data_IF_682030241150
#
_entry.id   IF_682030241150
#
_cell.length_a   1.000
_cell.length_b   1.000
_cell.length_c   1.000
_cell.angle_alpha   90.00
_cell.angle_beta   90.00
_cell.angle_gamma   90.00
#
_symmetry.space_group_name_H-M   'P 1'
#
loop_
_entity.id
_entity.type
_entity.pdbx_description
1 polymer ?
#
# COMPACT_ATOMS: atom_id res chain seq x y z
N UNK A 1 -2.16 -11.37 13.04
CA UNK A 1 -0.94 -10.37 11.93
C UNK A 1 -2.51 -9.84 11.18
N UNK A 2 -2.34 -8.62 10.60
CA UNK A 2 -3.17 -7.76 10.17
C UNK A 2 -2.80 -8.13 8.65
N UNK A 3 -3.84 -8.39 7.97
CA UNK A 3 -3.70 -8.48 6.52
C UNK A 3 -4.88 -8.33 5.46
N UNK A 4 -6.05 -7.57 6.31
CA UNK A 4 -6.98 -7.08 5.53
C UNK A 4 -6.76 -5.70 5.26
N UNK A 5 -7.19 -5.62 3.70
CA UNK A 5 -7.47 -3.96 2.82
C UNK A 5 -8.63 -3.85 2.75
N UNK A 6 -9.12 -3.06 3.31
CA UNK A 6 -10.78 -2.68 3.23
C UNK A 6 -11.05 -1.34 2.38
N UNK A 7 -11.37 -1.61 1.48
CA UNK A 7 -11.67 -0.26 0.32
C UNK A 7 -13.38 0.01 0.73
N UNK A 8 -13.30 1.70 0.99
CA UNK A 8 -14.35 2.33 0.75
C UNK A 8 -15.32 2.69 0.05
N UNK A 9 -16.06 2.25 -0.76
CA UNK A 9 -15.94 3.16 -2.53
C UNK A 9 -16.81 4.01 -2.29
N UNK A 10 -18.29 4.02 -1.70
CA UNK A 10 -19.21 4.60 -1.30
C UNK A 10 -19.38 5.42 -0.36
N UNK A 11 -20.75 6.37 -0.40
CA UNK A 11 -21.27 7.12 0.70
C UNK A 11 -21.46 6.17 1.94
N UNK A 12 -20.51 6.53 2.96
CA UNK A 12 -20.62 5.47 4.15
C UNK A 12 -20.36 6.40 5.25
N UNK A 13 -20.82 6.18 6.58
CA UNK A 13 -20.73 6.31 7.99
C UNK A 13 -19.23 5.44 8.72
N UNK A 14 -18.06 5.83 9.06
CA UNK A 14 -17.21 4.70 9.67
C UNK A 14 -17.19 5.34 11.30
N UNK A 15 -17.32 4.04 12.01
CA UNK A 15 -17.14 4.42 13.65
C UNK A 15 -16.31 3.58 14.01
N UNK A 16 -15.87 4.20 15.05
CA UNK A 16 -15.44 2.87 15.92
C UNK A 16 -16.30 2.29 17.47
N UNK A 17 -16.10 0.58 17.03
CA UNK A 17 -17.18 0.22 18.02
C UNK A 17 -16.62 -0.97 19.04
N UNK A 18 -15.97 -1.00 20.22
CA UNK A 18 -15.40 -2.37 20.95
C UNK A 18 -14.54 -2.88 20.13
N UNK A 19 -13.59 -2.22 19.48
CA UNK A 19 -12.10 -2.33 18.86
C UNK A 19 -12.41 -2.84 17.15
N UNK A 20 -13.92 -2.44 16.38
CA UNK A 20 -14.57 -3.01 15.21
C UNK A 20 -14.51 -1.50 14.63
N UNK A 21 -14.33 -1.55 13.35
CA UNK A 21 -14.33 -0.74 12.23
C UNK A 21 -15.60 -0.87 12.00
N UNK A 22 -16.63 0.13 12.37
CA UNK A 22 -18.11 -0.37 11.79
C UNK A 22 -18.18 0.46 10.56
N UNK A 23 -18.83 0.09 9.56
CA UNK A 23 -18.75 0.41 8.46
C UNK A 23 -20.83 0.43 8.08
N UNK A 24 -21.03 2.11 7.74
CA UNK A 24 -22.68 2.11 7.81
C UNK A 24 -22.95 2.71 6.77
N UNK A 25 -23.36 1.81 5.68
CA UNK A 25 -23.59 2.14 4.01
C UNK A 25 -25.25 2.28 4.01
N UNK A 26 -26.02 2.78 3.03
CA UNK A 26 -27.67 2.23 3.13
C UNK A 26 -27.98 1.22 2.99
N UNK A 27 -26.99 0.71 2.14
CA UNK A 27 -27.75 -0.58 2.25
C UNK A 27 -27.36 -1.88 3.23
N UNK A 28 -25.83 -1.66 4.03
CA UNK A 28 -25.35 -2.70 4.94
C UNK A 28 -24.80 -1.95 5.96
N UNK A 29 -25.14 -2.18 7.39
CA UNK A 29 -23.84 -2.50 8.37
C UNK A 29 -22.85 -3.46 8.00
N UNK A 30 -21.30 -3.20 8.32
CA UNK A 30 -20.32 -4.25 8.53
C UNK A 30 -19.39 -4.06 9.74
N UNK A 31 -19.00 -5.04 9.90
CA UNK A 31 -18.00 -4.75 11.48
C UNK A 31 -16.56 -5.70 11.11
N UNK A 32 -15.61 -4.61 11.36
CA UNK A 32 -14.72 -5.63 10.79
C UNK A 32 -13.66 -5.09 12.25
N UNK A 33 -13.13 -6.21 12.72
CA UNK A 33 -11.53 -6.16 13.59
C UNK A 33 -10.53 -5.25 13.66
N UNK A 34 -10.54 -4.04 13.68
CA UNK A 34 -9.23 -3.75 13.82
C UNK A 34 -7.95 -4.32 13.80
N UNK A 35 -7.57 -5.09 14.27
CA UNK A 35 -6.11 -6.05 14.16
C UNK A 35 -5.98 -6.50 13.07
N UNK A 36 -7.36 -7.17 12.01
CA UNK A 36 -7.29 -7.48 10.88
C UNK A 36 -7.03 -7.13 10.05
N UNK A 37 -7.28 -5.31 10.15
CA UNK A 37 -6.82 -4.61 8.72
C UNK A 37 -5.51 -3.93 8.82
N UNK A 38 -4.78 -4.21 7.53
CA UNK A 38 -3.43 -3.52 7.63
C UNK A 38 -3.58 -2.43 6.86
N UNK A 39 -4.52 -1.80 5.60
CA UNK A 39 -5.01 -1.26 4.76
C UNK A 39 -6.85 -0.21 5.60
N UNK A 40 -6.57 1.14 5.48
CA UNK A 40 -8.07 1.27 4.84
C UNK A 40 -7.45 2.51 3.84
N UNK A 41 -8.84 1.94 3.23
CA UNK A 41 -8.26 2.99 1.52
C UNK A 41 -9.76 3.71 1.52
N UNK A 42 -10.01 5.04 1.86
CA UNK A 42 -11.31 5.43 1.45
C UNK A 42 -11.03 6.11 0.19
N UNK A 43 -11.84 5.50 -0.89
CA UNK A 43 -11.87 6.22 -2.28
C UNK A 43 -13.04 7.61 -2.19
N UNK A 44 -14.29 7.40 -1.65
CA UNK A 44 -15.19 8.24 -1.48
C UNK A 44 -14.84 9.12 -0.70
N UNK A 45 -15.17 10.49 -1.32
CA UNK A 45 -15.06 11.84 -0.48
C UNK A 45 -16.35 12.53 0.08
N UNK A 46 -17.20 11.38 -0.01
CA UNK A 46 -18.64 11.66 0.84
C UNK A 46 -19.01 10.42 2.04
N UNK A 47 -17.47 10.22 2.52
CA UNK A 47 -17.43 10.07 4.01
C UNK A 47 -17.29 10.40 5.09
N UNK A 48 -17.98 10.32 6.06
CA UNK A 48 -17.76 10.56 7.49
C UNK A 48 -16.96 9.77 8.24
N UNK A 49 -16.29 10.14 8.98
CA UNK A 49 -14.98 9.52 9.98
C UNK A 49 -15.36 10.31 11.22
N UNK A 50 -15.36 9.25 12.58
CA UNK A 50 -14.71 9.75 13.90
C UNK A 50 -13.70 9.42 13.90
N UNK A 51 -13.24 11.33 14.68
CA UNK A 51 -11.65 10.93 15.35
C UNK A 51 -10.96 10.19 16.22
N UNK A 52 -12.18 9.39 16.94
CA UNK A 52 -11.70 8.12 17.85
C UNK A 52 -11.34 7.12 17.17
N UNK A 53 -12.03 6.94 15.99
CA UNK A 53 -11.82 5.94 14.80
C UNK A 53 -10.16 5.82 13.99
N UNK A 54 -10.36 7.73 13.88
CA UNK A 54 -8.72 7.71 13.25
C UNK A 54 -7.73 7.64 14.39
N UNK A 55 -7.71 7.60 15.93
CA UNK A 55 -7.05 7.60 16.60
C UNK A 55 -6.79 6.35 16.87
N UNK A 56 -7.51 5.44 16.76
CA UNK A 56 -7.45 3.80 17.08
C UNK A 56 -6.33 3.45 16.29
N UNK A 57 -7.27 3.38 14.84
CA UNK A 57 -6.12 2.98 13.47
C UNK A 57 -5.20 3.53 13.51
N UNK A 58 -4.50 4.57 13.76
CA UNK A 58 -3.31 5.24 13.99
C UNK A 58 -2.40 4.18 15.36
N UNK A 59 -3.16 4.00 16.05
CA UNK A 59 -2.56 3.77 17.51
C UNK A 59 -2.10 1.80 17.15
N UNK A 60 -2.74 1.53 16.29
CA UNK A 60 -3.09 -0.26 16.04
C UNK A 60 -1.84 -0.38 14.62
N UNK A 61 -1.01 1.18 14.09
CA UNK A 61 -0.35 1.12 13.10
C UNK A 61 -1.42 0.59 11.35
N UNK A 62 -2.60 1.23 11.35
CA UNK A 62 -3.12 0.58 10.46
C UNK A 62 -2.85 1.84 9.24
N UNK A 63 -2.76 1.42 7.99
CA UNK A 63 -2.60 2.34 7.10
C UNK A 63 -3.69 3.36 6.80
N UNK A 64 -3.54 4.92 6.60
CA UNK A 64 -5.12 5.18 6.03
C UNK A 64 -5.05 6.09 4.60
N UNK A 65 -5.45 5.75 3.59
CA UNK A 65 -5.30 6.33 2.72
C UNK A 65 -6.84 7.32 2.35
N UNK A 66 -6.76 8.62 1.97
CA UNK A 66 -7.98 9.78 1.46
C UNK A 66 -7.12 9.44 -0.09
N UNK A 67 -8.46 9.53 -0.61
CA UNK A 67 -8.84 9.86 -2.17
C UNK A 67 -9.09 11.06 -2.49
N UNK A 68 -8.54 11.35 -4.21
CA UNK A 68 -9.51 12.95 -4.12
C UNK A 68 -10.92 12.38 -4.94
N UNK A 69 -11.51 13.78 -5.51
CA UNK A 69 -13.09 13.06 -6.55
C UNK A 69 -12.30 11.81 -7.20
N UNK A 70 -11.08 12.12 -8.09
CA UNK A 70 -11.04 11.09 -9.23
C UNK A 70 -10.51 9.68 -8.84
N UNK A 71 -10.70 9.59 -7.23
CA UNK A 71 -10.36 8.21 -6.73
C UNK A 71 -9.08 7.85 -6.79
N UNK A 72 -8.06 9.25 -6.97
CA UNK A 72 -6.54 8.62 -6.92
C UNK A 72 -6.28 8.77 -5.51
N UNK A 73 -5.04 8.51 -4.57
CA UNK A 73 -4.95 8.34 -3.46
C UNK A 73 -4.08 10.10 -3.55
N UNK A 74 -4.63 10.71 -2.75
CA UNK A 74 -4.04 11.89 -2.38
C UNK A 74 -3.30 12.12 -0.80
N UNK A 75 -3.87 11.70 -0.21
CA UNK A 75 -3.16 11.55 1.10
C UNK A 75 -3.03 10.51 2.31
N UNK A 76 -2.39 10.52 3.15
CA UNK A 76 -2.43 9.59 4.12
C UNK A 76 -2.12 9.78 5.78
N UNK A 77 -3.20 9.14 6.38
CA UNK A 77 -2.70 9.89 8.26
C UNK A 77 -1.54 8.82 8.04
N UNK A 78 -0.63 9.87 9.04
CA UNK A 78 0.74 9.57 10.01
C UNK A 78 0.80 9.69 10.93
N UNK A 79 1.33 8.75 11.76
CA UNK A 79 1.50 8.88 13.22
C UNK A 79 2.58 9.88 13.42
N UNK A 80 3.00 10.49 14.58
CA UNK A 80 3.73 11.56 15.23
C UNK A 80 4.91 10.60 15.03
N UNK A 81 4.47 9.77 16.09
CA UNK A 81 5.40 8.47 16.90
C UNK A 81 4.94 7.00 16.26
N UNK A 82 5.03 7.11 15.04
CA UNK A 82 5.06 5.56 14.41
C UNK A 82 6.17 4.59 14.33
N UNK A 83 7.25 5.38 14.24
CA UNK A 83 7.98 4.75 14.26
C UNK A 83 9.59 5.24 15.20
N UNK A 84 9.79 4.74 16.20
CA UNK A 84 11.11 5.26 16.50
C UNK A 84 12.27 5.17 15.88
N UNK A 85 12.77 4.12 15.01
CA UNK A 85 13.35 4.03 14.44
C UNK A 85 14.04 4.62 13.15
N UNK A 86 12.65 5.49 12.27
CA UNK A 86 12.75 5.87 11.15
C UNK A 86 14.26 6.47 10.67
N UNK A 87 15.27 7.09 11.71
CA UNK A 87 16.06 8.19 11.15
C UNK A 87 17.24 7.09 11.19
N UNK A 88 17.09 5.74 12.16
CA UNK A 88 18.21 5.04 12.21
C UNK A 88 18.39 4.61 10.90
N UNK A 89 17.43 3.66 10.64
CA UNK A 89 17.16 3.42 9.23
C UNK A 89 17.00 3.85 7.59
N UNK A 90 16.93 5.24 8.02
CA UNK A 90 17.55 6.32 6.58
C UNK A 90 18.55 6.02 6.62
N UNK A 91 19.72 6.39 7.65
CA UNK A 91 20.95 6.79 7.90
C UNK A 91 21.79 5.25 7.80
N UNK A 92 21.20 4.45 7.88
CA UNK A 92 21.55 2.80 7.81
C UNK A 92 21.48 2.70 6.20
N UNK A 93 20.20 3.47 5.24
CA UNK A 93 19.62 3.15 4.38
C UNK A 93 20.77 4.05 3.84
N UNK A 94 21.26 5.49 4.20
CA UNK A 94 22.38 5.82 2.95
C UNK A 94 23.38 5.49 3.28
N UNK A 95 24.08 4.66 3.98
CA UNK A 95 25.18 3.99 4.04
C UNK A 95 25.61 3.05 3.30
N UNK A 96 24.99 2.16 2.74
CA UNK A 96 25.02 1.80 2.25
C UNK A 96 25.84 1.31 1.17
N UNK A 97 26.48 0.27 0.93
CA UNK A 97 27.39 -0.04 -0.39
C UNK A 97 26.36 0.25 -1.67
N UNK A 98 27.19 0.72 -2.53
CA UNK A 98 26.33 0.92 -3.88
C UNK A 98 26.12 -0.42 -4.02
N UNK A 99 26.79 -1.82 -4.20
CA UNK A 99 26.60 -2.81 -4.79
C UNK A 99 25.18 -3.34 -3.67
N UNK A 100 25.22 -3.16 -2.37
CA UNK A 100 23.77 -3.33 -2.08
C UNK A 100 22.96 -2.69 -2.46
N UNK A 101 22.66 -1.43 -2.93
CA UNK A 101 21.70 -0.79 -3.19
C UNK A 101 21.34 -1.37 -4.43
N UNK A 102 22.20 -1.45 -5.02
CA UNK A 102 21.79 -2.27 -7.01
C UNK A 102 20.95 -3.61 -6.72
N UNK A 103 21.78 -4.08 -5.56
CA UNK A 103 20.86 -5.61 -5.32
C UNK A 103 19.76 -5.37 -5.33
N UNK A 104 19.45 -4.53 -4.26
CA UNK A 104 17.64 -4.44 -3.35
C UNK A 104 17.06 -3.62 -4.68
N UNK A 105 17.60 -2.94 -5.43
CA UNK A 105 17.14 -2.39 -6.77
C UNK A 105 16.52 -2.87 -7.39
N UNK A 106 17.56 -4.04 -8.68
CA UNK A 106 17.31 -4.85 -9.16
C UNK A 106 16.20 -6.02 -8.84
N UNK A 107 16.44 -6.61 -7.71
CA UNK A 107 15.25 -7.10 -7.02
C UNK A 107 13.87 -6.92 -6.78
N UNK A 108 14.09 -5.22 -6.74
CA UNK A 108 12.44 -4.36 -6.55
C UNK A 108 12.15 -5.08 -8.50
N UNK A 109 12.66 -4.54 -8.94
CA UNK A 109 12.75 -4.66 -10.70
C UNK A 109 11.79 -5.85 -10.90
N UNK A 110 12.94 -6.84 -10.64
CA UNK A 110 12.52 -7.96 -11.01
C UNK A 110 10.97 -8.14 -10.59
N UNK A 111 10.63 -8.04 -9.39
CA UNK A 111 10.18 -8.69 -8.85
C UNK A 111 8.20 -7.72 -9.28
N UNK A 112 8.86 -6.29 -9.54
CA UNK A 112 7.74 -5.77 -10.29
C UNK A 112 7.03 -5.99 -11.39
N UNK A 113 8.49 -6.49 -12.43
CA UNK A 113 7.71 -6.92 -13.97
C UNK A 113 6.92 -8.32 -13.77
N UNK A 114 7.98 -9.07 -12.83
CA UNK A 114 6.82 -10.35 -12.29
C UNK A 114 5.68 -10.44 -11.94
N UNK A 115 5.01 -9.20 -11.32
CA UNK A 115 3.79 -9.19 -11.13
C UNK A 115 3.05 -8.41 -12.31
N UNK A 116 3.31 -7.84 -13.57
CA UNK A 116 3.28 -7.28 -14.20
C UNK A 116 2.98 -8.54 -15.25
N UNK A 117 3.62 -9.23 -15.63
CA UNK A 117 3.32 -10.69 -16.58
C UNK A 117 2.64 -11.67 -15.47
N UNK A 118 2.44 -11.77 -14.61
CA UNK A 118 1.31 -12.37 -13.79
C UNK A 118 -0.16 -11.79 -14.07
N UNK A 119 -0.33 -10.62 -14.29
CA UNK A 119 -1.30 -9.61 -14.82
C UNK A 119 -1.55 -9.89 -16.13
N UNK A 120 -0.57 -9.98 -17.17
CA UNK A 120 -1.50 -9.82 -18.45
C UNK A 120 -1.40 -11.69 -18.34
N UNK A 121 -0.95 -12.52 -17.68
CA UNK A 121 -1.80 -13.87 -17.83
C UNK A 121 -2.74 -13.82 -17.62
N UNK A 122 -3.48 -13.25 -16.25
CA UNK A 122 -4.70 -13.10 -15.73
C UNK A 122 -5.78 -12.90 -17.05
N UNK A 123 -5.13 -11.86 -17.67
CA UNK A 123 -6.16 -11.10 -18.83
C UNK A 123 -5.84 -12.21 -20.31
N UNK A 124 -5.45 -13.20 -20.33
CA UNK A 124 -5.01 -14.31 -21.72
C UNK A 124 -4.16 -13.59 -22.38
N UNK A 125 -3.28 -12.52 -21.69
CA UNK A 125 -2.12 -12.41 -22.84
C UNK A 125 -0.71 -13.07 -22.29
N UNK A 126 -0.68 -14.27 -23.07
CA UNK A 126 0.00 -15.20 -22.68
C UNK A 126 1.70 -15.29 -23.48
N UNK A 127 1.46 -14.21 -24.08
CA UNK A 127 2.19 -13.83 -25.32
C UNK A 127 3.13 -12.60 -24.72
N UNK A 128 2.86 -11.85 -24.47
CA UNK A 128 3.29 -10.07 -23.83
C UNK A 128 3.80 -10.81 -22.27
N UNK A 129 3.12 -12.05 -21.87
CA UNK A 129 3.80 -12.09 -19.93
C UNK A 129 4.65 -12.89 -20.48
N UNK A 130 5.12 -13.48 -21.17
CA UNK A 130 6.01 -14.39 -21.61
C UNK A 130 7.48 -13.40 -21.87
N UNK A 131 7.16 -12.65 -23.07
CA UNK A 131 8.54 -11.00 -23.13
C UNK A 131 8.67 -10.78 -21.92
N UNK A 132 7.84 -10.67 -20.84
CA UNK A 132 8.16 -9.86 -19.70
C UNK A 132 8.91 -10.39 -18.76
N UNK A 133 8.90 -11.90 -18.39
CA UNK A 133 9.53 -13.15 -17.91
C UNK A 133 10.99 -13.15 -18.83
N UNK A 134 11.21 -13.30 -19.70
CA UNK A 134 12.49 -13.23 -20.61
C UNK A 134 13.13 -12.07 -19.98
N UNK A 135 12.37 -10.65 -20.33
CA UNK A 135 13.56 -9.71 -20.00
C UNK A 135 13.90 -9.82 -18.50
N UNK A 136 12.99 -10.39 -17.39
CA UNK A 136 13.77 -10.61 -16.13
C UNK A 136 14.91 -11.43 -16.14
N UNK A 137 15.12 -12.37 -16.87
CA UNK A 137 15.84 -13.17 -16.99
C UNK A 137 17.38 -12.18 -17.62
N UNK A 138 17.09 -11.33 -18.11
CA UNK A 138 18.55 -10.54 -18.80
C UNK A 138 18.77 -9.57 -17.95
N UNK A 139 17.56 -9.58 -16.82
CA UNK A 139 18.24 -8.41 -16.06
C UNK A 139 19.42 -8.89 -15.05
N UNK A 140 20.50 -7.99 -15.09
CA UNK A 140 21.84 -8.88 -14.77
C UNK A 140 22.01 -7.61 -13.19
N UNK A 141 22.08 -6.26 -13.08
CA UNK A 141 22.41 -5.22 -12.81
C UNK A 141 21.70 -4.00 -13.19
N UNK A 142 21.26 -3.76 -12.85
CA UNK A 142 20.69 -2.11 -12.73
C UNK A 142 21.45 -0.73 -11.68
N UNK A 143 21.91 0.05 -12.76
CA UNK A 143 22.77 0.97 -12.17
C UNK A 143 21.78 2.31 -11.78
N UNK A 144 21.82 2.53 -10.52
CA UNK A 144 20.62 3.98 -10.49
C UNK A 144 20.81 5.17 -11.02
N UNK A 145 21.98 5.13 -11.58
CA UNK A 145 22.15 6.56 -12.69
C UNK A 145 21.87 6.37 -13.83
N UNK A 146 21.11 5.56 -14.53
CA UNK A 146 20.22 5.01 -15.94
C UNK A 146 18.64 6.01 -15.53
N UNK A 147 18.07 6.86 -14.79
CA UNK A 147 16.92 6.69 -14.42
C UNK A 147 16.56 8.36 -15.04
N UNK A 148 17.96 8.90 -15.06
CA UNK A 148 18.29 10.52 -14.95
C UNK A 148 18.17 11.12 -16.84
N UNK A 149 17.53 10.37 -17.57
CA UNK A 149 17.39 10.76 -19.00
C UNK A 149 15.73 10.73 -19.27
#
# INVERSE_FOLDING_TARGET
>A
MSWRIVVVHNTAKLDLQLQYLVVRSEMKTQKIHISEIALLLVESTSVSLTVGLLAELTRQKVKVIFCDHKRNPSSELISYYGSHDTSNKIRTQITWPQSVKEAVWTEIVREKINKQAEFLLERGKNTEAALLRDYVQQIQWLSLIHISE
#
